data_IF_968071284706
#
_entry.id   IF_968071284706
#
_cell.length_a   1.000
_cell.length_b   1.000
_cell.length_c   1.000
_cell.angle_alpha   90.00
_cell.angle_beta   90.00
_cell.angle_gamma   90.00
#
_symmetry.space_group_name_H-M   'P 1'
#
loop_
_entity.id
_entity.type
_entity.pdbx_description
1 polymer ?
#
# COMPACT_ATOMS: atom_id res chain seq x y z
N UNK A 1 0.13 3.79 -7.54
CA UNK A 1 -0.52 5.09 -7.69
C UNK A 1 0.07 6.28 -8.09
N UNK A 2 -0.60 7.53 -8.92
CA UNK A 2 0.21 8.79 -9.15
C UNK A 2 0.03 9.25 -7.67
N UNK A 3 1.20 10.21 -7.42
CA UNK A 3 1.24 10.75 -6.05
C UNK A 3 0.25 12.35 -6.28
N UNK A 4 -0.10 12.59 -7.22
CA UNK A 4 -0.94 13.68 -7.53
C UNK A 4 -2.16 13.63 -6.89
N UNK A 5 -2.96 12.25 -7.10
CA UNK A 5 -4.02 11.50 -6.43
C UNK A 5 -4.49 11.38 -5.50
N UNK A 6 -3.34 11.07 -4.97
CA UNK A 6 -3.07 10.66 -3.20
C UNK A 6 -3.45 12.15 -2.57
N UNK A 7 -2.31 12.91 -3.05
CA UNK A 7 -2.67 14.82 -2.75
C UNK A 7 -3.93 15.29 -2.36
N UNK A 8 -4.80 14.36 -3.63
CA UNK A 8 -6.43 15.01 -3.96
C UNK A 8 -7.48 14.48 -2.41
N UNK A 9 -6.98 13.89 -2.10
CA UNK A 9 -7.87 12.63 -1.30
C UNK A 9 -7.99 13.51 0.09
N UNK A 10 -8.47 12.87 1.06
CA UNK A 10 -8.65 13.89 2.37
C UNK A 10 -7.91 12.77 3.30
N UNK A 11 -7.10 12.75 4.43
CA UNK A 11 -6.47 12.42 5.18
C UNK A 11 -6.98 11.32 5.84
N UNK A 12 -8.19 11.10 6.07
CA UNK A 12 -9.24 10.02 6.19
C UNK A 12 -9.36 9.19 5.46
N UNK A 13 -9.42 9.07 4.24
CA UNK A 13 -9.52 8.58 2.98
C UNK A 13 -7.80 7.64 3.12
N UNK A 14 -6.66 8.96 2.83
CA UNK A 14 -5.59 8.23 3.02
C UNK A 14 -5.07 7.26 3.65
N UNK A 15 -6.01 7.26 4.77
CA UNK A 15 -5.57 6.54 6.36
C UNK A 15 -6.02 4.82 5.93
N UNK A 16 -7.47 5.08 5.83
CA UNK A 16 -8.01 3.99 5.04
C UNK A 16 -7.52 2.90 4.05
N UNK A 17 -7.23 3.69 3.49
CA UNK A 17 -6.59 3.44 1.75
C UNK A 17 -4.91 2.47 2.55
N UNK A 18 -4.45 3.67 3.26
CA UNK A 18 -3.19 2.63 3.99
C UNK A 18 -3.46 1.11 4.94
N UNK A 19 -4.45 1.24 5.79
CA UNK A 19 -4.94 0.17 6.61
C UNK A 19 -4.92 -1.41 5.06
N UNK A 20 -5.95 -0.45 4.19
CA UNK A 20 -6.55 -1.35 3.15
C UNK A 20 -5.22 -2.46 2.44
N UNK A 21 -3.95 -1.34 2.17
CA UNK A 21 -2.48 -1.37 1.40
C UNK A 21 -2.04 -2.48 2.78
N UNK A 22 -2.19 -2.30 3.70
CA UNK A 22 -1.43 -2.92 5.12
C UNK A 22 -2.15 -4.19 5.51
N UNK A 23 -3.21 -4.46 4.87
CA UNK A 23 -3.96 -5.85 5.30
C UNK A 23 -4.03 -6.89 4.02
N UNK A 24 -3.92 -6.17 2.69
CA UNK A 24 -3.12 -6.73 1.04
C UNK A 24 -1.89 -7.34 1.80
N UNK A 25 -0.77 -6.92 2.10
CA UNK A 25 0.35 -6.65 2.18
C UNK A 25 0.55 -8.07 3.26
N UNK A 26 -0.48 -7.91 4.50
CA UNK A 26 -0.41 -9.32 5.33
C UNK A 26 -0.73 -10.85 4.74
N UNK A 27 -1.97 -10.24 3.97
CA UNK A 27 -2.31 -11.71 2.97
C UNK A 27 -1.13 -12.24 2.01
N UNK A 28 -0.75 -11.43 1.08
CA UNK A 28 0.38 -11.66 0.35
C UNK A 28 1.70 -12.05 1.29
N UNK A 29 1.97 -11.90 2.00
CA UNK A 29 3.18 -12.50 3.16
C UNK A 29 2.75 -13.97 3.40
N UNK A 30 1.15 -13.73 3.71
CA UNK A 30 0.84 -15.37 4.39
C UNK A 30 1.19 -16.31 3.27
N UNK A 31 0.28 -15.90 1.88
CA UNK A 31 0.59 -16.87 0.71
C UNK A 31 1.71 -16.84 0.10
N UNK A 32 3.15 -16.00 0.30
CA UNK A 32 4.28 -16.60 0.32
C UNK A 32 4.84 -17.03 0.92
N UNK A 33 4.59 -16.97 2.34
CA UNK A 33 5.51 -17.92 3.01
C UNK A 33 4.36 -19.55 2.88
N UNK A 34 3.19 -19.36 2.33
CA UNK A 34 2.57 -20.62 1.60
C UNK A 34 3.07 -21.44 0.48
N UNK A 35 4.02 -20.64 -0.24
CA UNK A 35 4.82 -20.70 -1.28
C UNK A 35 3.61 -20.99 -2.49
N UNK A 36 2.57 -20.36 -2.42
CA UNK A 36 1.71 -19.83 -3.65
C UNK A 36 1.58 -18.38 -4.28
N UNK A 37 2.24 -17.97 -3.84
CA UNK A 37 3.02 -16.49 -4.65
C UNK A 37 3.69 -16.91 -5.57
N UNK A 38 3.01 -16.40 -6.89
CA UNK A 38 3.28 -16.53 -8.11
C UNK A 38 4.06 -14.89 -8.70
N UNK A 39 3.53 -14.08 -7.80
CA UNK A 39 3.55 -12.92 -7.98
C UNK A 39 4.42 -11.98 -7.38
N UNK A 40 5.77 -12.02 -6.71
CA UNK A 40 6.38 -11.42 -5.75
C UNK A 40 6.33 -9.91 -6.01
N UNK A 41 6.28 -9.48 -7.31
CA UNK A 41 6.45 -7.88 -7.80
C UNK A 41 5.14 -7.58 -7.42
N UNK A 42 4.21 -8.18 -6.69
CA UNK A 42 2.95 -7.58 -5.97
C UNK A 42 3.13 -6.80 -5.07
N UNK A 43 4.09 -7.60 -3.87
CA UNK A 43 4.67 -7.33 -2.85
C UNK A 43 5.57 -6.00 -3.06
N UNK A 44 6.11 -5.82 -3.54
CA UNK A 44 7.06 -4.57 -3.97
C UNK A 44 5.94 -3.60 -4.39
N UNK A 45 5.19 -3.68 -5.11
CA UNK A 45 4.14 -2.66 -5.66
C UNK A 45 3.27 -1.78 -4.29
N UNK A 46 2.71 -2.71 -3.64
CA UNK A 46 2.28 -2.39 -2.41
C UNK A 46 3.14 -1.67 -0.90
N UNK A 47 4.10 -2.15 -1.56
CA UNK A 47 5.24 -1.15 -0.30
C UNK A 47 5.55 0.05 -1.00
N UNK A 48 5.38 -0.12 -2.46
CA UNK A 48 6.06 1.74 -3.08
C UNK A 48 4.33 2.51 -2.43
N UNK A 49 3.45 1.32 -3.02
CA UNK A 49 2.15 2.47 -2.63
C UNK A 49 1.81 3.00 -1.31
N UNK A 50 2.05 2.48 -0.22
CA UNK A 50 1.59 2.67 1.12
C UNK A 50 3.38 3.54 1.62
N UNK A 51 4.33 3.65 0.85
CA UNK A 51 5.77 4.64 0.73
C UNK A 51 4.88 5.57 0.70
N UNK A 52 4.12 5.94 -0.19
CA UNK A 52 3.82 7.06 -1.01
C UNK A 52 2.80 7.64 -0.37
N UNK A 53 1.83 6.77 0.26
CA UNK A 53 0.76 7.27 1.00
C UNK A 53 1.42 7.62 2.55
N UNK A 54 2.09 7.34 2.89
CA UNK A 54 3.21 7.88 4.39
C UNK A 54 4.02 8.96 4.23
N UNK A 55 4.17 9.54 2.77
CA UNK A 55 4.90 10.33 2.38
C UNK A 55 3.95 11.49 1.70
N UNK A 56 2.71 11.67 1.85
CA UNK A 56 1.67 12.39 1.41
C UNK A 56 1.47 12.77 2.56
N UNK A 57 1.00 12.30 3.65
CA UNK A 57 0.35 12.12 5.03
C UNK A 57 1.83 12.92 6.04
N UNK A 58 2.53 12.97 5.34
CA UNK A 58 3.48 13.68 6.88
C UNK A 58 4.23 14.90 5.48
N UNK A 59 3.84 15.17 4.62
CA UNK A 59 4.29 16.57 3.77
C UNK A 59 2.67 17.50 3.85
N UNK A 60 1.93 17.12 4.48
CA UNK A 60 0.93 17.89 5.00
C UNK A 60 0.46 17.96 6.31
#
# INVERSE_FOLDING_TARGET
MKIQELRQKPKVELKKLLQDDKERLRQLKFDLASGKVKNVREIRKIKKDIARILTCLKED
#
